data_IF_216131672785
#
_entry.id   IF_216131672785
#
_cell.length_a   1.000
_cell.length_b   1.000
_cell.length_c   1.000
_cell.angle_alpha   90.00
_cell.angle_beta   90.00
_cell.angle_gamma   90.00
#
_symmetry.space_group_name_H-M   'P 1'
#
loop_
_entity.id
_entity.type
_entity.pdbx_description
1 polymer ?
#
# COMPACT_ATOMS: atom_id res chain seq x y z
N UNK A 1 -10.46 1.89 -21.78
CA UNK A 1 -10.78 1.87 -20.21
C UNK A 1 -10.91 0.53 -19.83
N UNK A 2 -10.66 0.31 -18.39
CA UNK A 2 -10.69 -0.49 -17.51
C UNK A 2 -12.03 -0.58 -16.40
N UNK A 3 -12.96 -1.11 -16.66
CA UNK A 3 -13.73 -1.77 -15.22
C UNK A 3 -13.83 -3.01 -15.00
N UNK A 4 -14.02 -3.03 -13.60
CA UNK A 4 -14.08 -4.28 -12.40
C UNK A 4 -15.39 -3.76 -11.90
N UNK A 5 -16.35 -5.17 -11.45
CA UNK A 5 -17.13 -4.99 -9.75
C UNK A 5 -16.29 -5.62 -9.08
N UNK A 6 -16.65 -4.97 -7.68
CA UNK A 6 -16.36 -6.05 -6.38
C UNK A 6 -17.69 -6.20 -5.66
N UNK A 7 -17.88 -6.96 -4.79
CA UNK A 7 -18.99 -7.48 -3.58
C UNK A 7 -18.06 -7.37 -2.50
N UNK A 8 -18.64 -6.51 -1.14
CA UNK A 8 -18.92 -6.68 0.23
C UNK A 8 -19.22 -5.69 1.12
N UNK A 9 -18.72 -5.39 2.21
CA UNK A 9 -19.32 -4.88 2.74
C UNK A 9 -19.16 -2.89 2.22
N UNK A 10 -20.09 -2.73 2.54
CA UNK A 10 -20.37 -0.94 1.86
C UNK A 10 -19.16 -0.15 2.27
N UNK A 11 -18.81 -0.21 3.25
CA UNK A 11 -18.04 0.59 4.39
C UNK A 11 -16.55 -0.27 4.33
N UNK A 12 -16.50 -1.18 3.65
CA UNK A 12 -14.86 -1.40 3.49
C UNK A 12 -14.43 -1.14 2.09
N UNK A 13 -12.86 -0.15 2.17
CA UNK A 13 -12.76 -0.01 1.03
C UNK A 13 -11.08 -1.16 0.47
N UNK A 14 -10.59 -1.71 1.93
CA UNK A 14 -9.36 -2.33 1.77
C UNK A 14 -9.20 -3.34 1.15
N UNK A 15 -10.38 -4.23 1.22
CA UNK A 15 -10.38 -5.96 0.62
C UNK A 15 -11.96 -6.44 0.23
N UNK A 16 -11.88 -6.80 -1.16
CA UNK A 16 -13.22 -7.53 -1.56
C UNK A 16 -13.59 -8.71 -0.51
N UNK A 17 -13.37 -9.00 0.29
CA UNK A 17 -13.20 -10.33 1.04
C UNK A 17 -14.73 -10.56 1.46
N UNK A 18 -15.85 -11.93 0.56
CA UNK A 18 -17.38 -12.14 1.40
C UNK A 18 -17.06 -13.05 2.62
N UNK A 19 -17.16 -12.76 3.76
CA UNK A 19 -17.32 -13.08 5.05
C UNK A 19 -18.50 -14.52 4.89
N UNK A 20 -17.97 -15.52 4.68
CA UNK A 20 -19.31 -16.57 4.01
C UNK A 20 -20.16 -16.95 5.92
N UNK A 21 -19.26 -16.76 6.73
CA UNK A 21 -19.50 -17.09 8.00
C UNK A 21 -19.07 -16.47 8.72
N UNK A 22 -19.92 -15.11 9.74
CA UNK A 22 -19.18 -14.75 11.37
C UNK A 22 -19.89 -15.72 12.20
N UNK A 23 -18.62 -16.09 13.17
CA UNK A 23 -19.08 -16.73 14.35
C UNK A 23 -19.30 -15.72 15.53
N UNK A 24 -19.66 -14.72 15.49
CA UNK A 24 -19.46 -13.72 16.55
C UNK A 24 -20.73 -13.20 16.46
N UNK A 25 -22.09 -13.46 15.74
CA UNK A 25 -23.27 -13.24 15.04
C UNK A 25 -23.27 -11.13 15.26
N UNK A 26 -22.08 -11.12 14.36
CA UNK A 26 -22.01 -9.74 13.78
C UNK A 26 -22.76 -9.66 12.63
N UNK A 27 -23.55 -8.52 12.21
CA UNK A 27 -24.51 -8.40 11.32
C UNK A 27 -23.83 -8.93 9.89
N UNK A 28 -23.16 -9.54 9.39
CA UNK A 28 -23.04 -9.53 7.89
C UNK A 28 -23.09 -8.92 7.06
N UNK A 29 -22.40 -7.98 7.46
CA UNK A 29 -22.14 -6.46 6.28
C UNK A 29 -23.11 -6.99 5.31
N UNK A 30 -24.10 -5.87 4.78
CA UNK A 30 -24.76 -5.56 3.58
C UNK A 30 -24.04 -5.93 2.70
N UNK A 31 -24.28 -6.66 2.21
CA UNK A 31 -23.37 -7.03 0.68
C UNK A 31 -23.90 -6.32 -0.70
N UNK A 32 -23.45 -5.61 -1.01
CA UNK A 32 -23.48 -4.45 -1.95
C UNK A 32 -22.15 -4.45 -2.97
N UNK A 33 -22.81 -4.10 -4.46
CA UNK A 33 -22.07 -4.25 -5.63
C UNK A 33 -21.57 -2.85 -5.65
N UNK A 34 -20.06 -3.15 -6.13
CA UNK A 34 -19.70 -1.39 -6.36
C UNK A 34 -18.62 -1.80 -7.98
N UNK A 35 -18.55 -0.47 -8.99
CA UNK A 35 -17.56 -0.36 -9.61
C UNK A 35 -16.56 -0.23 -8.72
N UNK A 36 -15.21 -1.01 -8.76
CA UNK A 36 -14.32 -0.57 -7.93
C UNK A 36 -13.11 -0.15 -8.58
N UNK A 37 -13.01 -0.27 -9.69
CA UNK A 37 -11.67 -0.08 -10.88
C UNK A 37 -12.31 0.46 -12.13
N UNK A 38 -12.56 1.59 -12.08
CA UNK A 38 -12.74 2.35 -13.73
C UNK A 38 -11.81 3.81 -14.23
N UNK A 39 -11.56 3.77 -14.92
CA UNK A 39 -10.35 4.47 -15.41
C UNK A 39 -10.22 4.22 -16.78
N UNK A 40 -9.36 5.92 -17.49
CA UNK A 40 -8.75 5.92 -18.87
C UNK A 40 -7.30 5.71 -18.60
N UNK A 41 -6.47 5.14 -19.42
CA UNK A 41 -5.68 4.72 -19.21
C UNK A 41 -4.92 5.20 -20.72
N UNK A 42 -3.46 6.08 -21.03
CA UNK A 42 -3.12 6.17 -21.64
C UNK A 42 -1.48 6.29 -22.17
N UNK A 43 -1.12 5.22 -23.14
CA UNK A 43 0.72 5.40 -22.86
C UNK A 43 1.39 5.37 -24.19
N UNK A 44 2.33 5.95 -24.11
CA UNK A 44 3.21 6.34 -25.39
C UNK A 44 4.80 6.49 -24.89
N UNK A 45 5.61 5.77 -25.29
CA UNK A 45 6.95 6.36 -25.27
C UNK A 45 7.53 7.10 -24.22
N UNK A 46 7.24 6.08 -23.22
CA UNK A 46 8.04 5.77 -21.76
C UNK A 46 6.71 6.48 -20.55
N UNK A 47 6.00 7.60 -21.19
CA UNK A 47 4.72 7.91 -20.30
C UNK A 47 3.52 7.11 -20.11
N UNK A 48 3.56 6.94 -19.08
CA UNK A 48 1.76 6.26 -19.06
C UNK A 48 1.28 6.86 -17.89
N UNK A 49 -0.27 7.29 -18.50
CA UNK A 49 -1.20 7.82 -17.14
C UNK A 49 -2.47 7.68 -17.53
N UNK A 50 -2.95 7.80 -16.00
CA UNK A 50 -4.20 7.01 -15.99
C UNK A 50 -5.24 8.40 -14.91
N UNK A 51 -6.58 8.47 -15.30
CA UNK A 51 -7.62 8.89 -14.72
C UNK A 51 -8.91 8.23 -14.18
N UNK A 52 -9.65 8.49 -13.11
CA UNK A 52 -10.55 7.53 -12.72
C UNK A 52 -10.56 6.40 -11.42
N UNK A 53 -11.06 5.53 -11.15
CA UNK A 53 -10.73 5.34 -9.74
C UNK A 53 -9.64 3.82 -10.07
N UNK A 54 -8.54 3.75 -10.04
CA UNK A 54 -7.80 2.80 -9.93
C UNK A 54 -6.11 2.49 -8.39
N UNK A 55 -5.34 1.79 -8.82
CA UNK A 55 -4.08 1.47 -8.04
C UNK A 55 -3.48 2.80 -7.96
N UNK A 56 -2.61 3.15 -7.43
CA UNK A 56 -1.61 3.81 -7.36
C UNK A 56 -0.44 3.17 -8.07
N UNK A 57 -0.08 4.20 -8.94
CA UNK A 57 1.37 3.77 -9.62
C UNK A 57 2.36 3.92 -8.46
N UNK A 58 2.79 2.81 -8.19
CA UNK A 58 3.90 2.80 -7.20
C UNK A 58 4.62 1.46 -7.19
N UNK A 59 5.61 1.14 -7.09
CA UNK A 59 6.53 0.11 -7.28
C UNK A 59 6.73 -0.13 -5.68
N UNK A 60 6.37 -1.73 -5.81
CA UNK A 60 6.60 -2.14 -3.92
C UNK A 60 7.41 -3.27 -4.56
N UNK A 61 7.57 -4.17 -3.68
CA UNK A 61 8.44 -5.58 -3.59
C UNK A 61 7.75 -6.32 -2.85
N UNK A 62 6.73 -6.29 -1.87
CA UNK A 62 5.61 -6.55 -0.91
C UNK A 62 4.52 -5.86 -0.72
N UNK A 63 3.23 -6.61 -0.41
CA UNK A 63 2.44 -6.03 0.47
C UNK A 63 2.49 -5.66 2.09
N UNK A 64 3.39 -5.60 2.44
CA UNK A 64 3.50 -5.57 4.17
C UNK A 64 3.54 -3.99 3.98
N UNK A 65 4.01 -3.23 3.43
CA UNK A 65 3.95 -1.82 3.09
C UNK A 65 2.98 -1.15 2.45
N UNK A 66 2.94 -1.30 1.58
CA UNK A 66 1.85 -0.67 0.43
C UNK A 66 1.39 -1.71 -0.20
N UNK A 67 0.50 -2.14 -0.30
CA UNK A 67 -0.74 -3.05 -0.84
C UNK A 67 -1.58 -2.97 -2.10
N UNK A 68 -1.81 -3.21 -2.83
CA UNK A 68 -2.39 -3.14 -4.43
C UNK A 68 -4.14 -3.33 -3.99
N UNK A 69 -4.33 -3.57 -3.37
CA UNK A 69 -6.40 -3.82 -3.20
C UNK A 69 -7.13 -2.50 -2.68
N UNK A 70 -6.18 -1.53 -2.28
CA UNK A 70 -7.30 -0.46 -2.42
C UNK A 70 -6.85 0.45 -3.51
N UNK A 71 -8.42 0.92 -4.29
CA UNK A 71 -8.32 1.48 -5.34
C UNK A 71 -8.91 3.02 -4.91
N UNK A 72 -8.33 4.25 -5.72
CA UNK A 72 -8.16 5.36 -5.40
C UNK A 72 -8.95 6.26 -6.55
N UNK A 73 -9.71 7.07 -6.47
CA UNK A 73 -10.19 8.32 -7.49
C UNK A 73 -9.24 9.26 -7.39
N UNK A 74 -8.73 9.50 -8.76
CA UNK A 74 -7.75 10.44 -8.79
C UNK A 74 -7.17 10.44 -10.34
N UNK A 75 -6.07 10.80 -10.65
CA UNK A 75 -5.12 10.52 -11.54
C UNK A 75 -3.73 10.35 -11.43
N UNK A 76 -2.84 9.69 -12.20
CA UNK A 76 -1.37 9.68 -12.03
C UNK A 76 -0.83 9.27 -13.12
N UNK A 77 0.19 9.51 -12.98
CA UNK A 77 1.22 9.72 -14.13
C UNK A 77 2.72 9.22 -13.67
N UNK A 78 2.93 8.08 -14.86
CA UNK A 78 4.67 7.26 -14.89
C UNK A 78 5.46 7.78 -16.02
N UNK A 79 6.70 8.09 -15.86
CA UNK A 79 7.55 8.35 -16.49
C UNK A 79 8.77 7.56 -16.34
N UNK A 80 8.71 6.75 -17.58
CA UNK A 80 10.17 5.50 -17.64
C UNK A 80 11.17 6.01 -18.83
N UNK A 81 12.50 6.20 -18.10
CA UNK A 81 13.66 6.76 -18.78
C UNK A 81 15.20 5.94 -19.06
N UNK A 82 15.34 5.28 -19.93
CA UNK A 82 16.72 4.66 -19.96
C UNK A 82 17.61 5.31 -19.64
N UNK A 83 18.57 4.81 -18.59
CA UNK A 83 20.09 5.54 -18.91
C UNK A 83 21.02 4.52 -19.56
N UNK A 84 22.19 4.71 -19.58
CA UNK A 84 23.23 3.83 -19.90
C UNK A 84 23.53 2.39 -19.43
N UNK A 85 23.21 2.79 -17.92
CA UNK A 85 23.89 1.75 -17.01
C UNK A 85 22.39 1.18 -15.87
N UNK A 86 20.95 1.81 -16.65
CA UNK A 86 19.80 1.06 -15.99
C UNK A 86 18.82 1.70 -16.39
N UNK A 87 17.21 2.04 -15.83
CA UNK A 87 16.12 2.46 -16.05
C UNK A 87 16.16 3.08 -14.46
N UNK A 88 14.89 4.81 -14.91
CA UNK A 88 14.74 5.67 -14.05
C UNK A 88 13.29 5.44 -13.93
N UNK A 89 12.57 5.26 -13.42
CA UNK A 89 11.15 5.48 -13.27
C UNK A 89 10.50 6.65 -12.45
N UNK A 90 9.58 7.64 -12.87
CA UNK A 90 9.25 8.62 -12.23
C UNK A 90 7.95 8.43 -11.61
N UNK A 91 7.26 7.96 -10.53
CA UNK A 91 5.37 7.87 -10.32
C UNK A 91 5.02 9.50 -9.69
N UNK A 92 4.25 9.78 -9.64
CA UNK A 92 3.03 10.64 -9.28
C UNK A 92 1.70 10.42 -9.00
N UNK A 93 1.10 10.50 -8.19
CA UNK A 93 -0.61 10.63 -8.06
C UNK A 93 -0.68 10.99 -7.24
N UNK A 94 -1.92 11.57 -7.48
CA UNK A 94 -3.13 12.79 -6.81
C UNK A 94 -4.28 12.30 -6.80
N UNK A 95 -4.67 12.02 -5.51
CA UNK A 95 -6.45 10.81 -5.05
C UNK A 95 -7.16 11.54 -4.35
N UNK A 96 -8.26 10.89 -4.32
CA UNK A 96 -9.06 11.23 -3.20
C UNK A 96 -8.70 10.01 -1.98
N UNK A 97 -9.26 10.12 -1.39
CA UNK A 97 -9.20 9.09 0.41
C UNK A 97 -10.05 8.22 0.33
N UNK A 98 -10.26 6.55 -0.42
CA UNK A 98 -11.58 6.02 0.05
C UNK A 98 -11.90 6.15 1.08
N UNK A 99 -13.09 5.97 1.55
CA UNK A 99 -13.80 5.73 2.56
C UNK A 99 -15.10 4.63 2.69
N UNK A 100 -14.96 3.49 2.54
CA UNK A 100 -15.30 2.39 1.92
C UNK A 100 -16.11 1.91 0.52
N UNK A 101 -16.17 1.43 -0.07
CA UNK A 101 -16.67 1.53 -1.72
C UNK A 101 -16.83 2.75 -2.41
N UNK A 102 -17.75 3.44 -1.84
CA UNK A 102 -18.05 4.68 -2.98
C UNK A 102 -18.07 5.95 -2.21
N UNK A 103 -17.16 5.99 -1.09
CA UNK A 103 -17.27 7.48 -0.44
C UNK A 103 -15.96 8.10 -0.66
N UNK A 104 -15.32 9.13 -0.26
CA UNK A 104 -14.04 9.50 -0.19
C UNK A 104 -13.92 10.70 0.85
N UNK A 105 -13.01 10.93 1.69
CA UNK A 105 -13.07 11.67 2.84
C UNK A 105 -11.35 12.02 2.67
N UNK A 106 -10.63 13.34 2.55
CA UNK A 106 -9.37 13.92 2.05
C UNK A 106 -9.08 13.72 0.95
N UNK A 107 -7.85 13.79 0.85
CA UNK A 107 -6.81 13.61 -0.13
C UNK A 107 -5.57 12.90 -0.02
N UNK A 108 -4.73 12.44 -1.39
CA UNK A 108 -3.15 11.64 -0.95
C UNK A 108 -2.43 12.39 -2.03
N UNK A 109 -1.74 12.56 -1.51
CA UNK A 109 -0.60 13.01 -3.12
C UNK A 109 0.86 11.77 -2.82
N UNK A 110 1.03 10.83 -3.49
CA UNK A 110 2.00 10.42 -3.31
C UNK A 110 3.48 10.25 -5.08
N UNK A 111 4.47 10.27 -4.45
CA UNK A 111 5.28 10.58 -5.52
C UNK A 111 6.26 9.17 -4.88
N UNK A 112 7.06 9.52 -6.21
CA UNK A 112 8.40 8.11 -6.73
C UNK A 112 9.27 7.96 -7.15
N UNK A 113 10.29 7.91 -6.98
CA UNK A 113 11.76 7.51 -7.91
C UNK A 113 12.06 6.18 -7.99
N UNK A 114 12.40 5.83 -9.31
CA UNK A 114 12.56 4.15 -8.99
C UNK A 114 13.99 3.75 -10.20
N UNK A 115 15.19 3.23 -9.17
CA UNK A 115 16.04 2.95 -10.18
C UNK A 115 16.16 1.51 -10.21
N UNK A 116 16.37 1.23 -11.77
CA UNK A 116 16.61 -0.21 -11.88
C UNK A 116 17.78 -0.43 -12.70
N UNK A 117 19.03 -1.40 -12.29
CA UNK A 117 20.15 -1.73 -12.68
C UNK A 117 19.89 -2.82 -12.98
N UNK A 118 20.06 -3.92 -13.82
CA UNK A 118 20.38 -4.66 -14.61
C UNK A 118 22.23 -4.95 -15.11
N UNK A 119 22.09 -6.39 -14.38
CA UNK A 119 24.09 -6.75 -14.59
C UNK A 119 23.20 -8.36 -15.01
N UNK A 120 24.71 -8.92 -15.82
CA UNK A 120 24.44 -10.48 -16.45
C UNK A 120 23.38 -11.36 -15.53
N UNK A 121 23.87 -11.46 -14.15
CA UNK A 121 23.25 -12.70 -13.29
C UNK A 121 22.58 -12.25 -12.45
N UNK A 122 22.54 -10.65 -12.32
CA UNK A 122 21.96 -9.96 -10.84
C UNK A 122 21.68 -8.65 -11.34
N UNK A 123 20.51 -8.40 -10.46
CA UNK A 123 20.37 -6.78 -10.95
C UNK A 123 19.76 -5.91 -8.92
N UNK A 124 20.03 -5.28 -9.34
CA UNK A 124 19.44 -3.90 -8.30
C UNK A 124 18.42 -3.63 -8.26
N UNK A 125 17.46 -2.99 -7.52
CA UNK A 125 16.55 -1.95 -7.46
C UNK A 125 16.68 -1.25 -6.46
N UNK A 126 16.11 0.14 -6.40
CA UNK A 126 16.05 1.41 -5.35
C UNK A 126 15.00 2.02 -6.11
N UNK A 127 13.96 2.28 -4.67
CA UNK A 127 12.92 2.80 -4.67
C UNK A 127 12.99 4.05 -3.80
N UNK A 128 12.61 5.24 -4.15
CA UNK A 128 12.07 6.08 -2.69
C UNK A 128 10.98 7.23 -3.32
N UNK A 129 10.16 6.84 -2.08
CA UNK A 129 8.97 7.35 -2.41
C UNK A 129 8.53 8.03 -1.30
N UNK A 130 7.50 9.14 -1.52
CA UNK A 130 6.34 9.97 -0.57
C UNK A 130 5.35 10.05 -0.83
N UNK A 131 4.44 9.25 0.42
CA UNK A 131 3.17 9.84 0.35
C UNK A 131 2.43 10.46 1.56
N UNK A 132 1.63 11.91 1.19
CA UNK A 132 1.38 12.94 1.90
C UNK A 132 -0.45 12.60 1.93
N UNK A 133 -0.42 12.18 3.20
CA UNK A 133 -2.28 12.63 3.36
C UNK A 133 -2.94 13.79 3.64
N UNK A 134 -3.76 14.16 3.33
CA UNK A 134 -4.76 15.59 4.26
C UNK A 134 -5.88 15.18 4.85
N UNK A 135 -6.62 14.94 5.92
CA UNK A 135 -7.85 14.25 6.37
C UNK A 135 -8.75 15.23 6.26
N UNK A 136 -9.56 15.11 6.44
CA UNK A 136 -11.12 16.00 6.39
C UNK A 136 -11.70 16.07 7.99
N UNK A 137 -11.37 15.95 8.87
CA UNK A 137 -11.99 15.67 10.23
C UNK A 137 -13.34 16.52 10.07
N UNK A 138 -13.96 16.82 9.33
CA UNK A 138 -15.46 17.70 9.31
C UNK A 138 -16.39 16.43 8.40
N UNK A 139 -15.60 15.74 7.71
CA UNK A 139 -16.35 15.01 6.86
C UNK A 139 -16.93 14.18 7.84
N UNK A 140 -18.36 13.52 7.53
CA UNK A 140 -18.55 12.32 8.36
C UNK A 140 -18.65 11.01 8.02
N UNK A 141 -18.49 11.33 6.95
CA UNK A 141 -18.14 9.87 6.19
C UNK A 141 -16.97 8.78 6.51
N UNK A 142 -15.54 9.89 7.05
CA UNK A 142 -14.96 9.35 7.63
C UNK A 142 -14.73 8.95 8.62
N UNK A 143 -15.68 8.95 9.58
CA UNK A 143 -15.32 8.49 11.28
C UNK A 143 -15.54 6.58 11.20
N UNK A 144 -15.68 6.06 9.79
CA UNK A 144 -15.24 5.21 9.91
C UNK A 144 -14.03 3.88 9.87
N UNK A 145 -12.93 5.27 9.71
CA UNK A 145 -11.54 4.93 9.67
C UNK A 145 -11.02 4.25 10.99
N UNK A 146 -10.28 3.49 11.38
CA UNK A 146 -9.99 3.16 12.72
C UNK A 146 -8.80 3.95 13.27
N UNK A 147 -8.14 3.98 14.41
CA UNK A 147 -7.71 4.68 14.95
C UNK A 147 -7.66 6.22 14.97
N UNK A 148 -8.62 6.79 14.21
CA UNK A 148 -8.57 8.28 14.10
C UNK A 148 -8.08 8.71 13.03
N UNK A 149 -7.75 7.75 12.01
CA UNK A 149 -7.34 7.92 10.56
C UNK A 149 -8.03 8.98 10.11
N UNK A 150 -9.20 9.12 10.22
CA UNK A 150 -9.94 10.70 9.48
C UNK A 150 -9.67 11.98 9.95
N UNK A 151 -8.67 11.90 11.16
CA UNK A 151 -8.28 13.03 11.66
C UNK A 151 -6.96 13.73 11.52
N UNK A 152 -6.15 12.62 11.16
CA UNK A 152 -4.43 13.31 11.12
C UNK A 152 -4.24 13.26 9.59
N UNK A 153 -3.04 13.52 9.56
CA UNK A 153 -2.77 13.79 8.08
C UNK A 153 -1.33 12.80 8.52
N UNK A 154 -0.68 12.32 7.22
CA UNK A 154 0.50 11.41 7.50
C UNK A 154 1.84 12.08 6.47
N UNK A 155 2.97 11.93 6.55
CA UNK A 155 3.83 12.35 5.81
C UNK A 155 5.06 10.86 5.95
N UNK A 156 4.41 10.51 4.94
CA UNK A 156 5.06 8.86 4.95
C UNK A 156 6.57 8.80 3.90
N UNK A 157 7.48 8.76 4.51
CA UNK A 157 8.92 8.53 3.81
C UNK A 157 9.34 7.30 3.41
N UNK A 158 9.57 6.43 2.26
CA UNK A 158 9.85 5.29 1.83
C UNK A 158 10.98 4.98 1.39
N UNK A 159 11.77 4.12 1.34
CA UNK A 159 13.07 3.53 0.90
C UNK A 159 12.71 1.93 0.75
N UNK A 160 13.07 1.60 -0.50
CA UNK A 160 13.30 0.07 -1.03
C UNK A 160 14.35 -0.45 -1.71
N UNK A 161 14.97 -1.11 -1.35
CA UNK A 161 16.38 -1.85 -1.78
C UNK A 161 15.98 -3.40 -2.22
N UNK A 162 16.32 -3.86 -3.26
CA UNK A 162 16.11 -5.23 -3.80
C UNK A 162 17.33 -5.17 -4.33
N UNK A 163 17.61 -6.33 -4.46
CA UNK A 163 18.93 -7.24 -4.93
C UNK A 163 18.24 -8.48 -5.15
N UNK A 164 18.50 -8.91 -6.98
CA UNK A 164 17.85 -10.18 -7.39
C UNK A 164 18.99 -10.55 -7.87
N UNK A 165 19.13 -12.13 -8.20
CA UNK A 165 20.40 -12.76 -8.96
C UNK A 165 19.69 -14.35 -8.86
N UNK A 166 20.78 -15.13 -9.22
CA UNK A 166 20.40 -16.70 -9.58
C UNK A 166 21.70 -17.18 -8.50
N UNK A 167 20.70 -18.08 -8.14
CA UNK A 167 21.64 -19.17 -7.16
C UNK A 167 21.17 -20.88 -7.42
N UNK A 168 22.28 -21.62 -7.89
CA UNK A 168 21.81 -22.95 -8.11
C UNK A 168 20.41 -23.23 -9.45
N UNK A 169 20.81 -22.07 -10.23
CA UNK A 169 19.79 -22.06 -11.51
C UNK A 169 18.54 -21.61 -10.52
N UNK A 170 18.31 -20.68 -9.84
CA UNK A 170 16.82 -20.98 -9.13
C UNK A 170 17.01 -19.05 -8.96
N UNK A 171 15.87 -18.05 -8.92
CA UNK A 171 16.01 -16.47 -9.36
C UNK A 171 16.22 -16.47 -7.32
N UNK A 172 16.50 -15.73 -7.33
CA UNK A 172 16.09 -15.36 -5.65
C UNK A 172 16.48 -13.71 -5.45
N UNK A 173 15.60 -13.34 -4.70
CA UNK A 173 15.83 -11.68 -4.21
C UNK A 173 15.93 -11.88 -2.54
N UNK A 174 16.83 -10.55 -2.28
CA UNK A 174 16.47 -9.78 -0.75
C UNK A 174 16.47 -8.60 -0.93
N UNK A 175 15.57 -8.56 0.02
CA UNK A 175 14.88 -6.51 -0.07
C UNK A 175 14.71 -6.14 1.25
N UNK A 176 14.93 -5.02 1.17
CA UNK A 176 14.80 -4.15 2.27
C UNK A 176 13.71 -3.01 2.34
N UNK A 177 12.73 -2.70 2.78
CA UNK A 177 12.08 -1.57 3.04
C UNK A 177 12.14 -0.98 4.57
N UNK A 178 12.05 0.29 4.63
CA UNK A 178 12.12 1.48 5.44
C UNK A 178 10.76 2.34 4.77
N UNK A 179 10.19 2.63 6.12
CA UNK A 179 9.23 3.41 6.04
C UNK A 179 9.39 4.55 7.31
N UNK A 180 8.78 5.82 7.27
CA UNK A 180 9.25 6.52 8.50
C UNK A 180 8.08 7.90 8.04
N UNK A 181 6.94 8.22 9.04
CA UNK A 181 6.66 9.38 9.10
C UNK A 181 6.69 10.40 9.82
N UNK A 182 7.12 11.15 8.70
CA UNK A 182 7.87 12.72 8.73
C UNK A 182 7.27 13.75 9.69
N UNK A 183 5.74 13.26 9.74
CA UNK A 183 4.52 14.15 10.51
C UNK A 183 4.96 14.66 11.94
N UNK A 184 5.17 15.33 12.71
CA UNK A 184 5.14 15.72 14.53
C UNK A 184 3.79 15.66 14.27
N UNK A 185 3.12 14.75 15.94
CA UNK A 185 1.76 15.11 16.48
C UNK A 185 1.95 15.60 17.80
N UNK A 186 2.99 16.33 18.21
CA UNK A 186 3.44 16.87 19.54
C UNK A 186 2.25 18.02 20.11
N UNK A 187 1.55 18.06 19.00
CA UNK A 187 -0.18 18.91 19.08
C UNK A 187 -1.22 18.53 18.84
N UNK A 188 -0.91 16.92 18.88
CA UNK A 188 -2.10 16.39 18.71
C UNK A 188 -3.00 16.34 20.18
N UNK A 189 -4.33 15.81 19.50
CA UNK A 189 -5.56 16.53 20.58
C UNK A 189 -4.90 15.32 22.38
N UNK A 190 -5.45 15.85 23.09
CA UNK A 190 -5.35 14.86 24.43
C UNK A 190 -5.78 13.99 24.37
N UNK A 191 -5.18 12.68 24.90
CA UNK A 191 -5.98 11.31 24.80
C UNK A 191 -5.78 10.71 23.67
N UNK A 192 -5.64 11.24 22.47
CA UNK A 192 -6.07 10.84 20.90
C UNK A 192 -4.99 9.47 20.68
N UNK A 193 -5.34 8.92 19.94
CA UNK A 193 -4.41 8.20 19.43
C UNK A 193 -2.58 8.48 18.67
N UNK A 194 -2.82 9.53 18.23
CA UNK A 194 -1.79 9.89 17.81
C UNK A 194 -0.52 10.82 19.16
N UNK A 195 -1.55 11.19 19.72
CA UNK A 195 -0.48 11.68 20.86
C UNK A 195 -0.12 10.32 21.81
N UNK A 196 -0.60 9.33 21.55
CA UNK A 196 -0.09 8.29 22.85
C UNK A 196 1.06 7.74 22.04
N UNK A 197 0.99 8.05 20.74
CA UNK A 197 1.84 7.39 19.78
C UNK A 197 2.82 8.10 18.92
N UNK A 198 3.04 9.14 19.58
CA UNK A 198 3.71 10.64 18.65
C UNK A 198 5.07 9.66 18.29
N UNK A 199 5.65 9.35 18.66
CA UNK A 199 6.87 8.85 19.21
C UNK A 199 7.13 7.66 17.75
N UNK A 200 5.90 6.34 17.89
CA UNK A 200 5.85 5.28 16.94
C UNK A 200 5.91 5.45 15.43
N UNK A 201 7.01 6.23 14.86
CA UNK A 201 6.70 6.34 13.66
C UNK A 201 7.60 5.53 12.34
N UNK A 202 8.27 4.76 12.76
CA UNK A 202 9.55 3.83 12.35
C UNK A 202 9.24 2.64 11.92
N UNK A 203 8.91 1.96 10.64
CA UNK A 203 8.74 1.02 10.27
C UNK A 203 10.09 0.13 9.38
N UNK A 204 10.19 -1.09 9.41
CA UNK A 204 11.12 -1.85 8.50
C UNK A 204 10.32 -3.56 7.94
N UNK A 205 10.74 -3.59 6.72
CA UNK A 205 10.62 -5.24 6.71
C UNK A 205 12.09 -5.66 5.94
N UNK A 206 12.07 -7.02 6.26
CA UNK A 206 13.66 -7.58 5.79
C UNK A 206 12.75 -8.85 4.97
N UNK A 207 12.74 -9.22 3.89
CA UNK A 207 12.72 -10.03 2.88
C UNK A 207 13.48 -10.79 2.36
N UNK A 208 13.58 -12.49 1.51
CA UNK A 208 14.55 -13.35 1.10
C UNK A 208 13.43 -14.35 0.36
N UNK A 209 13.76 -14.22 -0.56
CA UNK A 209 12.93 -15.60 -1.48
C UNK A 209 13.54 -15.80 -2.26
N UNK A 210 13.12 -17.33 -2.69
CA UNK A 210 13.98 -17.92 -3.49
C UNK A 210 12.97 -19.13 -4.06
N UNK A 211 13.73 -19.04 -5.65
CA UNK A 211 12.39 -19.43 -6.51
C UNK A 211 11.44 -18.86 -7.44
N UNK A 212 10.68 -19.33 -7.77
CA UNK A 212 9.72 -18.51 -8.80
C UNK A 212 8.45 -19.67 -8.74
N UNK A 213 7.11 -18.86 -9.43
CA UNK A 213 5.95 -19.16 -10.02
C UNK A 213 5.68 -19.12 -11.01
N UNK A 214 4.75 -20.13 -11.96
CA UNK A 214 4.53 -19.89 -13.58
C UNK A 214 4.50 -21.30 -13.64
N UNK A 215 5.30 -22.67 -13.81
CA UNK A 215 5.05 -23.78 -13.91
C UNK A 215 5.00 -24.74 -13.29
N UNK A 216 4.34 -25.77 -13.68
CA UNK A 216 3.93 -27.04 -12.71
C UNK A 216 5.38 -27.32 -12.14
N UNK A 217 5.26 -27.59 -10.91
CA UNK A 217 6.65 -28.19 -10.44
C UNK A 217 7.40 -27.17 -9.72
N UNK A 218 7.49 -26.00 -10.05
CA UNK A 218 8.26 -24.78 -9.44
C UNK A 218 7.61 -24.75 -8.22
N UNK A 219 8.71 -24.35 -7.18
CA UNK A 219 8.59 -23.82 -5.88
C UNK A 219 9.00 -22.44 -5.51
N UNK A 220 8.36 -21.70 -4.24
CA UNK A 220 8.56 -20.21 -3.87
C UNK A 220 8.90 -20.23 -2.50
N UNK A 221 9.56 -19.78 -1.93
CA UNK A 221 10.00 -20.27 -0.42
C UNK A 221 10.00 -18.92 -0.47
N UNK A 222 9.60 -17.54 0.41
CA UNK A 222 9.55 -16.30 1.63
C UNK A 222 10.06 -16.79 2.22
N UNK A 223 10.71 -15.30 3.27
CA UNK A 223 10.58 -14.80 4.72
C UNK A 223 10.83 -13.86 4.72
N UNK A 224 9.94 -13.36 5.40
CA UNK A 224 9.51 -12.08 5.70
C UNK A 224 9.31 -11.33 7.40
N UNK A 225 10.14 -10.65 7.72
CA UNK A 225 10.09 -9.90 8.93
C UNK A 225 9.76 -8.71 8.68
N UNK A 226 8.83 -8.39 9.72
CA UNK A 226 8.50 -6.72 9.77
C UNK A 226 8.28 -5.99 11.16
N UNK A 227 8.80 -4.98 11.36
CA UNK A 227 8.63 -4.40 12.69
C UNK A 227 8.05 -3.41 12.01
N UNK A 228 6.53 -2.47 12.25
CA UNK A 228 5.69 -1.49 12.16
C UNK A 228 5.33 -1.13 13.33
N UNK A 229 5.55 0.23 13.52
CA UNK A 229 5.41 0.92 14.81
C UNK A 229 3.99 1.39 14.36
N UNK A 230 3.26 1.93 15.40
CA UNK A 230 1.80 2.26 15.50
C UNK A 230 1.49 3.38 14.69
N UNK A 231 2.14 4.57 14.27
CA UNK A 231 2.41 5.45 13.10
C UNK A 231 2.77 5.84 12.25
N UNK A 232 3.91 4.33 12.10
CA UNK A 232 4.70 3.72 10.64
C UNK A 232 3.94 4.36 9.24
N UNK A 233 2.63 3.89 9.37
CA UNK A 233 2.15 4.01 7.86
C UNK A 233 0.84 4.39 8.22
N UNK A 234 -0.33 4.47 7.35
CA UNK A 234 -1.53 4.53 7.09
C UNK A 234 -2.26 3.26 6.99
N UNK A 235 -2.30 2.89 8.05
CA UNK A 235 -3.16 1.20 7.87
C UNK A 235 -4.83 1.64 7.01
N UNK A 236 -5.25 2.19 7.05
CA UNK A 236 -6.84 2.27 6.37
C UNK A 236 -6.08 2.51 4.80
N UNK A 237 -5.68 2.92 4.40
CA UNK A 237 -5.15 3.29 2.64
C UNK A 237 -4.01 2.29 2.19
N UNK A 238 -2.73 1.76 2.88
CA UNK A 238 -1.75 1.43 2.56
C UNK A 238 -1.56 -0.31 3.32
N UNK A 239 -2.26 -0.37 3.87
CA UNK A 239 -2.58 -2.08 4.71
C UNK A 239 -3.05 -2.98 4.59
N UNK A 240 -3.11 -4.18 4.76
CA UNK A 240 -4.07 -4.94 4.88
C UNK A 240 -3.69 -6.42 5.07
N UNK A 241 -3.03 -6.99 3.94
CA UNK A 241 -2.96 -8.66 3.91
C UNK A 241 -2.17 -9.17 4.96
N UNK A 242 -1.00 -8.47 5.33
CA UNK A 242 -0.02 -9.58 6.43
C UNK A 242 -1.03 -10.06 7.77
N UNK A 243 -1.28 -9.20 8.32
CA UNK A 243 -2.09 -9.33 9.38
C UNK A 243 -3.25 -8.74 9.86
N UNK A 244 -4.39 -10.00 9.90
CA UNK A 244 -5.83 -9.60 10.09
C UNK A 244 -6.54 -9.25 11.13
N UNK A 245 -6.08 -8.29 11.30
CA UNK A 245 -6.88 -7.97 13.21
C UNK A 245 -7.10 -6.68 12.78
N UNK A 246 -8.89 -6.43 13.62
CA UNK A 246 -9.35 -5.36 12.78
C UNK A 246 -11.19 -5.21 13.41
N UNK A 247 -11.85 -4.99 11.87
CA UNK A 247 -13.04 -5.58 12.15
C UNK A 247 -13.80 -5.79 10.68
N UNK A 248 -14.92 -5.87 10.19
CA UNK A 248 -15.33 -6.09 8.98
C UNK A 248 -15.05 -5.42 7.84
N UNK A 249 -14.78 -3.84 8.37
CA UNK A 249 -14.51 -2.88 7.58
C UNK A 249 -12.78 -2.33 7.18
N UNK A 250 -12.40 -2.54 8.29
CA UNK A 250 -10.59 -2.28 8.11
C UNK A 250 -9.98 -3.05 9.36
N UNK A 251 -8.25 -3.07 8.49
CA UNK A 251 -7.34 -3.61 8.84
C UNK A 251 -6.63 -2.99 10.82
N UNK A 252 -6.56 -3.09 11.58
CA UNK A 252 -4.86 -2.71 11.78
C UNK A 252 -3.74 -3.38 12.15
N UNK A 253 -3.04 -2.95 11.02
CA UNK A 253 -1.90 -3.23 10.46
C UNK A 253 -0.78 -2.60 10.80
N UNK A 254 -0.65 -2.47 12.02
CA UNK A 254 0.37 -1.35 12.85
C UNK A 254 0.72 -1.36 14.01
N UNK A 255 1.82 -1.01 14.83
CA UNK A 255 1.67 -1.59 16.20
C UNK A 255 2.37 -3.07 16.39
N UNK A 256 3.27 -3.85 15.58
CA UNK A 256 3.25 -4.91 15.41
C UNK A 256 4.94 -5.32 15.11
N UNK A 257 5.43 -6.35 15.43
CA UNK A 257 6.64 -7.35 14.89
C UNK A 257 6.25 -8.70 14.98
N UNK A 258 6.65 -9.28 13.74
CA UNK A 258 6.51 -10.99 13.52
C UNK A 258 7.22 -11.62 12.07
N UNK A 259 7.51 -12.57 12.12
CA UNK A 259 8.36 -13.26 10.62
C UNK A 259 7.04 -13.85 10.25
N UNK A 260 6.89 -14.07 8.63
CA UNK A 260 6.37 -14.66 7.91
C UNK A 260 6.74 -16.05 7.19
N UNK A 261 6.60 -17.04 6.58
CA UNK A 261 6.77 -17.94 5.52
C UNK A 261 6.05 -18.46 4.28
#
# INVERSE_FOLDING_TARGET
>A
AVVAVRSGPDKSQQSPHITIVDFDDGPTGPYDFNLDHWYLNYSRGGLSAWAGRNEMSFWHQDDLFIFDNVTYPGAGISYQHGLAAGQLTWNLNYVALPVGMRKTSGTGLLGQVVYEQNFTDSGVVLAIGYFGTSADPDDPDGSILLTENNTRNYQLANVVLQYHSTILDQPYYVGFDYNRNLKDYDDAAPGSFSQFHQDDRDGYVLEAVLGSQGNKGDWLFGYFYSYLEALALHSSYIADDWVRWGDANQVRATNLKGSEF
#
